data_IF_372121558578
#
_entry.id   IF_372121558578
#
_cell.length_a   1.000
_cell.length_b   1.000
_cell.length_c   1.000
_cell.angle_alpha   90.00
_cell.angle_beta   90.00
_cell.angle_gamma   90.00
#
_symmetry.space_group_name_H-M   'P 1'
#
loop_
_entity.id
_entity.type
_entity.pdbx_description
1 polymer ?
#
# COMPACT_ATOMS: atom_id res chain seq x y z
N UNK A 1 29.20 -10.02 21.64
CA UNK A 1 29.76 -9.71 20.33
C UNK A 1 28.16 -9.40 19.89
N UNK A 2 27.64 -8.23 19.47
CA UNK A 2 25.88 -7.89 19.28
C UNK A 2 25.85 -8.78 17.51
N UNK A 3 25.18 -9.81 18.39
CA UNK A 3 24.35 -10.44 17.09
C UNK A 3 23.80 -9.61 15.85
N UNK A 4 23.68 -9.60 14.78
CA UNK A 4 23.09 -8.59 13.73
C UNK A 4 22.15 -9.48 13.21
N UNK A 5 21.14 -9.80 13.51
CA UNK A 5 20.22 -10.06 12.95
C UNK A 5 20.22 -9.82 11.11
N UNK A 6 20.92 -10.94 10.19
CA UNK A 6 20.54 -10.51 9.10
C UNK A 6 19.34 -10.90 8.46
N UNK A 7 18.27 -9.63 7.72
CA UNK A 7 17.32 -9.90 7.17
C UNK A 7 17.17 -9.49 5.53
N UNK A 8 16.80 -9.96 4.82
CA UNK A 8 16.46 -9.74 3.58
C UNK A 8 14.42 -9.29 3.02
N UNK A 9 14.69 -8.48 2.98
CA UNK A 9 12.94 -7.12 2.29
C UNK A 9 13.24 -7.50 1.15
N UNK A 10 12.47 -8.18 0.65
CA UNK A 10 12.02 -8.37 -0.53
C UNK A 10 10.76 -7.25 -0.93
N UNK A 11 11.23 -6.17 -1.77
CA UNK A 11 10.93 -4.74 -1.62
C UNK A 11 10.36 -4.44 -3.18
N UNK A 12 8.89 -4.23 -3.15
CA UNK A 12 8.49 -3.56 -4.16
C UNK A 12 8.75 -2.15 -5.00
N UNK A 13 9.32 -1.44 -3.95
CA UNK A 13 9.73 -0.44 -4.84
C UNK A 13 10.50 -0.13 -5.65
N UNK A 14 11.71 -1.39 -5.79
CA UNK A 14 12.82 -1.50 -6.52
C UNK A 14 12.26 -2.20 -7.85
N UNK A 15 12.80 -1.41 -8.98
CA UNK A 15 12.54 -1.50 -10.44
C UNK A 15 11.00 -1.39 -10.67
N UNK A 16 10.05 -0.43 -9.60
CA UNK A 16 9.11 0.33 -9.79
C UNK A 16 8.60 1.21 -9.99
N UNK A 17 7.61 1.69 -11.42
CA UNK A 17 7.80 2.95 -11.52
C UNK A 17 6.43 4.15 -10.51
N UNK A 18 5.85 2.75 -9.88
CA UNK A 18 5.01 3.56 -8.36
C UNK A 18 5.62 3.68 -7.61
N UNK A 19 5.35 5.36 -6.98
CA UNK A 19 5.88 5.91 -6.33
C UNK A 19 5.21 5.18 -4.78
N UNK A 20 3.73 4.82 -4.66
CA UNK A 20 2.80 4.33 -3.87
C UNK A 20 3.45 2.92 -3.34
N UNK A 21 4.75 2.34 -4.12
CA UNK A 21 5.48 1.13 -3.16
C UNK A 21 6.45 1.56 -2.46
N UNK A 22 7.09 2.94 -2.84
CA UNK A 22 7.97 3.34 -1.37
C UNK A 22 7.21 3.80 -0.46
N UNK A 23 5.92 4.35 -0.11
CA UNK A 23 5.14 4.73 1.27
C UNK A 23 5.19 3.29 1.58
N UNK A 24 5.03 2.36 1.12
CA UNK A 24 4.79 1.27 2.02
C UNK A 24 5.88 0.63 2.15
N UNK A 25 7.17 0.77 1.51
CA UNK A 25 8.73 0.31 1.92
C UNK A 25 8.86 1.03 2.63
N UNK A 26 8.79 2.41 2.81
CA UNK A 26 9.17 3.18 3.91
C UNK A 26 8.69 3.04 5.60
N UNK A 27 7.55 2.31 5.11
CA UNK A 27 6.14 2.23 6.37
C UNK A 27 6.94 0.65 7.23
N UNK A 28 6.84 -0.56 6.20
CA UNK A 28 7.43 -1.35 6.80
C UNK A 28 8.67 -1.54 7.08
N UNK A 29 9.87 -0.48 6.35
CA UNK A 29 11.50 -0.80 7.51
C UNK A 29 10.93 0.03 8.16
N UNK A 30 10.29 1.26 8.69
CA UNK A 30 10.38 1.68 10.50
C UNK A 30 9.86 0.60 11.44
N UNK A 31 8.66 0.10 11.08
CA UNK A 31 8.51 -1.54 11.29
C UNK A 31 9.19 -2.46 12.18
N UNK A 32 10.50 -3.12 10.76
CA UNK A 32 11.28 -3.87 11.13
C UNK A 32 12.52 -3.28 12.08
N UNK A 33 12.99 -2.06 11.78
CA UNK A 33 13.90 -1.17 12.71
C UNK A 33 12.94 -1.65 14.22
N UNK A 34 11.81 -1.05 14.24
CA UNK A 34 11.28 -1.81 15.78
C UNK A 34 11.44 -3.10 16.14
N UNK A 35 11.18 -4.04 15.41
CA UNK A 35 10.59 -4.98 15.58
C UNK A 35 12.39 -5.88 16.21
N UNK A 36 13.41 -5.25 15.23
CA UNK A 36 14.60 -5.57 15.26
C UNK A 36 15.69 -4.74 16.09
N UNK A 37 16.00 -5.26 17.36
CA UNK A 37 17.11 -4.05 17.95
C UNK A 37 18.18 -3.99 17.38
N UNK A 38 18.75 -5.21 16.35
CA UNK A 38 20.23 -5.08 15.51
C UNK A 38 19.84 -5.39 14.42
N UNK A 39 19.13 -4.98 13.42
CA UNK A 39 19.25 -5.31 12.18
C UNK A 39 20.09 -5.09 11.11
N UNK A 40 20.52 -6.25 10.02
CA UNK A 40 20.84 -5.89 9.16
C UNK A 40 20.34 -5.72 7.96
N UNK A 41 19.69 -4.93 7.20
CA UNK A 41 18.55 -4.99 6.36
C UNK A 41 19.30 -5.30 4.51
N UNK A 42 19.44 -6.14 4.28
CA UNK A 42 19.30 -6.02 2.80
C UNK A 42 17.58 -5.95 1.76
N UNK A 43 17.67 -5.22 0.69
CA UNK A 43 16.64 -4.61 -0.05
C UNK A 43 16.88 -5.91 -1.11
N UNK A 44 15.69 -6.71 -1.61
CA UNK A 44 15.92 -7.32 -2.96
C UNK A 44 14.32 -7.45 -4.18
N UNK A 45 14.75 -6.43 -5.36
CA UNK A 45 13.43 -6.68 -6.16
C UNK A 45 12.79 -7.67 -5.81
N UNK A 46 11.15 -7.13 -6.18
CA UNK A 46 10.36 -8.12 -6.38
C UNK A 46 9.43 -8.05 -7.92
N UNK A 47 9.38 -6.76 -8.01
CA UNK A 47 9.03 -6.46 -9.74
C UNK A 47 9.75 -7.13 -11.43
N UNK A 48 11.09 -7.04 -10.54
CA UNK A 48 12.30 -7.62 -11.75
C UNK A 48 12.93 -9.01 -11.48
N UNK A 49 12.81 -9.96 -12.11
CA UNK A 49 13.64 -11.16 -12.46
C UNK A 49 14.99 -10.70 -11.50
N UNK A 50 15.12 -11.81 -10.47
CA UNK A 50 16.52 -11.88 -9.52
C UNK A 50 17.40 -12.69 -10.02
N UNK A 51 18.71 -12.27 -9.60
CA UNK A 51 19.79 -12.75 -10.11
C UNK A 51 20.65 -13.49 -9.40
N UNK A 52 21.47 -14.54 -9.53
CA UNK A 52 22.29 -15.25 -8.44
C UNK A 52 22.76 -14.59 -7.07
N UNK A 53 23.09 -13.45 -7.32
CA UNK A 53 23.75 -12.66 -6.16
C UNK A 53 22.30 -12.54 -5.41
N UNK A 54 20.81 -12.17 -5.61
CA UNK A 54 20.34 -11.90 -4.66
C UNK A 54 19.46 -12.84 -4.12
N UNK A 55 20.08 -14.49 -5.24
CA UNK A 55 19.66 -15.87 -4.16
C UNK A 55 20.08 -16.19 -2.76
N UNK A 56 21.48 -15.65 -3.28
CA UNK A 56 22.76 -15.54 -1.76
C UNK A 56 22.43 -15.37 -1.13
N UNK A 57 22.04 -13.77 -1.60
CA UNK A 57 21.59 -12.91 -0.08
C UNK A 57 20.27 -13.55 0.55
N UNK A 58 19.40 -14.02 -0.19
CA UNK A 58 18.22 -14.89 0.56
C UNK A 58 18.80 -15.89 1.35
N UNK A 59 19.15 -16.79 0.45
CA UNK A 59 20.00 -18.08 1.27
C UNK A 59 20.63 -17.87 2.45
N UNK A 60 21.58 -16.27 2.41
CA UNK A 60 22.44 -16.46 3.81
C UNK A 60 21.62 -15.11 5.18
N UNK A 61 20.28 -15.24 4.50
CA UNK A 61 19.30 -14.09 5.35
C UNK A 61 18.39 -14.94 6.65
N UNK A 62 19.02 -15.10 7.63
CA UNK A 62 18.32 -15.22 9.01
C UNK A 62 16.31 -15.55 8.73
N UNK A 63 16.30 -13.93 8.54
CA UNK A 63 14.75 -13.71 7.71
C UNK A 63 14.43 -13.14 6.28
N UNK A 64 13.44 -13.69 5.56
CA UNK A 64 13.19 -13.27 4.54
C UNK A 64 11.46 -12.69 4.45
N UNK A 65 11.49 -11.48 4.42
CA UNK A 65 10.48 -10.65 4.48
C UNK A 65 9.43 -10.33 2.96
N UNK A 66 8.35 -10.13 2.92
CA UNK A 66 8.38 -9.44 1.68
C UNK A 66 6.79 -8.37 2.34
N UNK A 67 7.33 -6.93 1.66
CA UNK A 67 6.62 -6.38 2.20
C UNK A 67 5.56 -5.44 1.52
N UNK A 68 4.26 -6.12 1.34
CA UNK A 68 3.24 -5.57 0.92
C UNK A 68 3.00 -5.50 -0.90
N UNK A 69 2.52 -4.27 -0.92
CA UNK A 69 1.91 -3.96 -2.65
C UNK A 69 1.10 -5.35 -3.05
N UNK A 70 0.38 -5.31 -4.48
CA UNK A 70 -0.64 -6.40 -4.76
C UNK A 70 0.70 -7.86 -5.21
N UNK A 71 0.89 -8.27 -4.72
CA UNK A 71 2.05 -9.28 -5.52
C UNK A 71 1.44 -10.46 -5.33
N UNK A 72 0.29 -10.65 -5.09
CA UNK A 72 -0.29 -11.97 -4.88
C UNK A 72 -1.17 -12.20 -6.19
N UNK A 73 -1.04 -13.10 -6.91
CA UNK A 73 -2.17 -13.45 -7.94
C UNK A 73 -2.43 -15.01 -7.89
N UNK A 74 -3.79 -15.23 -8.05
CA UNK A 74 -4.47 -16.94 -8.76
C UNK A 74 -3.76 -17.64 -9.82
N UNK A 75 -3.04 -16.80 -10.45
CA UNK A 75 -2.37 -17.22 -11.93
C UNK A 75 -0.70 -16.44 -11.84
N UNK A 76 -0.12 -16.92 -11.25
CA UNK A 76 1.14 -16.70 -10.96
C UNK A 76 2.01 -16.91 -12.88
N UNK A 77 1.56 -17.96 -13.52
CA UNK A 77 2.24 -18.00 -14.39
C UNK A 77 1.87 -17.44 -15.67
N UNK A 78 1.32 -16.27 -15.52
CA UNK A 78 0.67 -15.66 -16.43
C UNK A 78 0.79 -13.68 -15.82
N UNK A 79 0.15 -13.39 -14.99
CA UNK A 79 0.77 -12.22 -14.33
C UNK A 79 1.02 -12.51 -13.06
N UNK A 80 2.12 -11.74 -12.83
CA UNK A 80 3.31 -11.64 -11.59
C UNK A 80 3.75 -10.33 -11.19
N UNK A 81 3.14 -9.77 -10.31
CA UNK A 81 4.17 -8.99 -9.49
C UNK A 81 4.97 -8.97 -8.93
N UNK A 82 5.29 -9.95 -8.26
CA UNK A 82 6.17 -10.80 -7.42
C UNK A 82 7.09 -12.10 -8.85
N UNK A 83 7.90 -11.33 -9.35
CA UNK A 83 8.83 -11.71 -10.67
C UNK A 83 9.44 -13.44 -10.29
N UNK A 84 8.39 -14.14 -9.75
CA UNK A 84 9.18 -16.01 -9.06
C UNK A 84 8.40 -16.85 -10.18
N UNK A 85 8.76 -17.65 -9.93
CA UNK A 85 8.20 -18.83 -11.19
C UNK A 85 8.58 -20.24 -10.20
N UNK A 86 8.21 -21.34 -10.24
CA UNK A 86 8.79 -22.71 -9.97
C UNK A 86 10.11 -23.10 -9.86
N UNK A 87 11.06 -22.38 -10.93
CA UNK A 87 12.21 -22.49 -10.57
C UNK A 87 12.95 -21.42 -9.86
N UNK A 88 12.31 -20.76 -9.58
CA UNK A 88 13.19 -19.53 -8.61
C UNK A 88 12.49 -20.27 -6.77
N UNK A 89 11.94 -21.22 -7.23
CA UNK A 89 11.38 -21.64 -5.73
C UNK A 89 12.19 -22.75 -5.49
N UNK A 90 13.42 -23.23 -5.81
CA UNK A 90 14.48 -24.08 -6.08
C UNK A 90 15.41 -23.34 -4.43
N UNK A 91 15.48 -21.79 -5.13
CA UNK A 91 16.60 -20.89 -4.30
C UNK A 91 15.73 -19.94 -3.10
N UNK A 92 14.21 -19.90 -3.30
CA UNK A 92 13.61 -18.78 -2.54
C UNK A 92 12.68 -19.59 -1.99
N UNK A 93 12.55 -20.13 -0.52
CA UNK A 93 12.10 -20.57 0.59
C UNK A 93 11.87 -19.71 1.77
N UNK A 94 10.81 -20.22 2.49
CA UNK A 94 10.98 -19.36 4.03
C UNK A 94 10.51 -18.06 3.72
N UNK A 95 9.98 -17.79 3.22
CA UNK A 95 9.55 -16.48 3.07
C UNK A 95 8.35 -16.02 4.04
N UNK A 96 8.91 -14.85 4.63
CA UNK A 96 7.53 -14.77 5.32
C UNK A 96 6.41 -13.55 4.79
N UNK A 97 5.19 -13.03 4.57
CA UNK A 97 4.35 -11.98 3.74
C UNK A 97 4.33 -11.39 5.18
N UNK A 98 4.41 -10.18 5.00
CA UNK A 98 3.74 -9.07 5.43
C UNK A 98 2.82 -7.68 5.19
N UNK A 99 1.68 -7.58 4.87
CA UNK A 99 1.13 -6.66 4.64
C UNK A 99 0.75 -6.89 2.88
N UNK A 100 0.69 -8.27 3.10
CA UNK A 100 0.55 -8.22 0.87
C UNK A 100 -0.75 -8.93 0.79
N UNK A 101 -1.17 -7.87 -0.35
CA UNK A 101 -2.45 -8.19 -0.94
C UNK A 101 -2.84 -8.87 -2.44
N UNK A 102 -4.03 -9.20 -2.78
CA UNK A 102 -3.89 -9.77 -3.80
C UNK A 102 -4.39 -9.61 -4.81
N UNK A 103 -3.48 -9.33 -6.41
CA UNK A 103 -4.20 -8.75 -8.13
C UNK A 103 -5.35 -8.85 -8.39
N UNK A 104 -6.40 -8.04 -7.72
CA UNK A 104 -7.56 -7.82 -8.32
C UNK A 104 -8.62 -9.12 -7.83
N UNK A 105 -9.98 -9.45 -8.14
CA UNK A 105 -10.55 -9.85 -8.06
C UNK A 105 -10.35 -11.08 -9.27
N UNK A 106 -10.30 -12.33 -8.72
CA UNK A 106 -9.94 -13.52 -9.43
C UNK A 106 -10.55 -14.76 -8.93
N UNK A 107 -10.26 -16.09 -9.41
CA UNK A 107 -10.59 -16.89 -8.99
C UNK A 107 -9.88 -17.68 -7.75
N UNK A 108 -10.44 -18.64 -7.60
CA UNK A 108 -9.18 -19.59 -6.24
C UNK A 108 -7.49 -19.38 -7.68
N UNK A 109 -6.94 -19.61 -6.51
CA UNK A 109 -5.37 -20.30 -6.99
C UNK A 109 -5.22 -21.62 -7.95
N UNK A 110 -4.54 -20.84 -9.12
CA UNK A 110 -4.56 -22.57 -9.84
C UNK A 110 -3.56 -23.40 -9.38
N UNK A 111 -3.70 -24.94 -10.04
CA UNK A 111 -2.48 -25.64 -9.47
C UNK A 111 -1.10 -25.17 -8.91
N UNK A 112 -0.98 -24.33 -10.48
CA UNK A 112 0.77 -23.70 -10.42
C UNK A 112 1.20 -22.94 -9.41
N UNK A 113 -0.23 -22.51 -8.77
CA UNK A 113 0.22 -21.10 -7.73
C UNK A 113 0.18 -21.49 -6.27
N UNK A 114 -0.51 -22.74 -6.87
CA UNK A 114 -0.60 -23.23 -5.36
C UNK A 114 0.71 -23.80 -4.88
N UNK A 115 1.43 -24.85 -6.00
CA UNK A 115 2.31 -25.53 -5.60
C UNK A 115 3.73 -24.49 -5.68
N UNK A 116 3.80 -23.05 -6.37
CA UNK A 116 4.24 -22.26 -6.09
C UNK A 116 4.38 -22.00 -5.02
N UNK A 117 3.72 -21.20 -4.26
CA UNK A 117 3.10 -20.45 -2.95
C UNK A 117 3.64 -21.67 -1.64
N UNK A 118 3.16 -23.09 -1.65
CA UNK A 118 3.67 -24.21 -0.47
C UNK A 118 5.01 -23.90 -0.76
N UNK A 119 5.53 -23.79 -1.80
CA UNK A 119 7.50 -23.76 -1.98
C UNK A 119 8.15 -22.98 -1.08
N UNK A 120 7.44 -21.77 -1.64
CA UNK A 120 8.46 -19.96 -1.22
C UNK A 120 7.67 -19.91 0.24
N UNK A 121 7.06 -20.29 0.86
CA UNK A 121 6.09 -19.23 1.84
C UNK A 121 6.57 -20.61 2.94
N UNK A 122 6.80 -19.51 3.93
CA UNK A 122 7.57 -19.96 5.27
C UNK A 122 6.28 -21.16 6.10
N UNK A 123 6.66 -22.30 6.26
CA UNK A 123 5.19 -23.19 6.99
C UNK A 123 4.58 -22.74 8.82
N UNK A 124 6.01 -22.25 9.28
CA UNK A 124 5.77 -22.39 10.61
C UNK A 124 5.59 -20.77 11.08
N UNK A 125 6.15 -19.83 10.46
CA UNK A 125 5.51 -18.38 10.46
C UNK A 125 3.95 -18.19 10.46
N UNK A 126 3.53 -16.98 11.04
CA UNK A 126 2.51 -16.70 10.76
C UNK A 126 2.66 -15.29 9.92
N UNK A 127 1.76 -15.43 8.50
CA UNK A 127 1.67 -14.25 7.58
C UNK A 127 0.87 -13.18 7.52
N UNK A 128 1.06 -12.46 7.68
CA UNK A 128 0.16 -11.02 7.43
C UNK A 128 0.20 -10.93 6.28
N UNK A 129 -1.34 -10.14 6.09
CA UNK A 129 -1.86 -9.96 4.58
C UNK A 129 -2.60 -8.99 5.00
N UNK A 130 -2.92 -7.60 3.81
CA UNK A 130 -3.49 -6.59 4.39
C UNK A 130 -5.36 -6.46 4.23
N UNK A 131 -5.45 -7.71 3.85
CA UNK A 131 -7.28 -7.62 3.56
C UNK A 131 -7.73 -8.98 3.76
N UNK A 132 -9.11 -9.23 4.17
CA UNK A 132 -9.71 -10.42 4.20
C UNK A 132 -9.64 -11.19 3.20
N UNK A 133 -9.74 -10.64 1.97
CA UNK A 133 -10.26 -10.87 0.44
C UNK A 133 -8.62 -12.18 0.08
N UNK A 134 -7.44 -11.43 0.69
CA UNK A 134 -6.43 -11.97 0.67
C UNK A 134 -5.79 -13.16 1.06
N UNK A 135 -6.49 -13.54 2.67
CA UNK A 135 -6.76 -14.12 3.56
C UNK A 135 -7.56 -15.31 3.01
N UNK A 136 -8.42 -15.23 2.46
CA UNK A 136 -9.65 -16.16 2.09
C UNK A 136 -8.88 -16.99 0.56
N UNK A 137 -8.00 -15.91 -0.05
CA UNK A 137 -7.31 -16.52 -1.16
C UNK A 137 -6.09 -17.99 -0.82
N UNK A 138 -5.95 -17.33 -0.28
CA UNK A 138 -4.05 -18.32 0.77
C UNK A 138 -4.87 -19.93 1.68
N UNK A 139 -5.80 -19.72 2.11
CA UNK A 139 -6.61 -20.37 2.68
C UNK A 139 -7.23 -21.58 2.04
N UNK A 140 -7.91 -21.28 0.87
CA UNK A 140 -8.66 -21.58 -0.01
C UNK A 140 -7.79 -22.84 -0.69
N UNK A 141 -6.23 -22.61 -0.70
CA UNK A 141 -5.10 -23.24 -1.24
C UNK A 141 -4.20 -23.76 -0.20
N UNK A 142 -4.79 -23.89 1.20
CA UNK A 142 -4.30 -24.92 2.40
C UNK A 142 -3.47 -23.79 3.24
N UNK A 143 -3.00 -22.89 2.82
CA UNK A 143 -1.98 -21.85 3.49
C UNK A 143 -3.04 -21.22 4.72
N UNK A 144 -3.07 -21.86 5.45
CA UNK A 144 -3.63 -21.57 6.86
C UNK A 144 -3.05 -20.35 8.12
N UNK A 145 -1.95 -20.57 8.10
CA UNK A 145 -1.15 -19.74 9.29
C UNK A 145 -1.14 -18.37 8.41
N UNK A 146 -2.28 -17.36 8.21
CA UNK A 146 -2.20 -16.69 7.51
C UNK A 146 -3.15 -15.37 8.48
N UNK A 147 -3.03 -14.29 8.37
CA UNK A 147 -3.75 -13.41 9.17
C UNK A 147 -4.00 -12.14 8.63
N UNK A 148 -5.05 -11.36 8.76
CA UNK A 148 -5.19 -9.93 8.20
C UNK A 148 -4.63 -8.83 9.25
N UNK A 149 -4.01 -8.14 8.95
CA UNK A 149 -3.36 -7.34 9.50
C UNK A 149 -3.71 -5.92 9.46
N UNK A 150 -4.16 -5.65 8.14
CA UNK A 150 -4.57 -4.16 7.54
C UNK A 150 -3.15 -4.06 6.93
N UNK A 151 -2.83 -3.15 5.84
CA UNK A 151 -1.71 -2.58 5.30
C UNK A 151 -0.76 -2.16 6.29
N UNK A 152 0.68 -2.42 6.13
CA UNK A 152 1.63 -1.82 6.88
C UNK A 152 1.63 -0.09 7.27
N UNK A 153 1.20 0.84 6.31
CA UNK A 153 1.40 1.94 5.76
C UNK A 153 0.40 2.65 6.82
N UNK A 154 -0.50 1.75 7.47
CA UNK A 154 -1.54 2.16 7.95
C UNK A 154 -1.60 2.08 9.87
N UNK A 155 -0.49 1.15 10.22
CA UNK A 155 0.15 0.65 12.00
C UNK A 155 0.39 1.48 12.73
N UNK A 156 0.73 2.98 11.73
CA UNK A 156 0.90 4.14 13.12
C UNK A 156 -0.58 4.76 12.90
N UNK A 157 -1.73 4.34 12.44
CA UNK A 157 -3.02 5.41 12.37
C UNK A 157 -3.85 4.80 13.64
N UNK A 158 -3.15 5.09 14.80
CA UNK A 158 -3.54 4.63 16.15
C UNK A 158 -5.31 6.16 16.26
N UNK A 159 -5.89 5.67 17.01
CA UNK A 159 -6.83 6.25 17.58
C UNK A 159 -6.47 7.69 17.77
N UNK A 160 -5.51 7.49 18.78
CA UNK A 160 -4.69 9.56 19.33
C UNK A 160 -3.87 9.82 18.24
N UNK A 161 -3.61 8.85 17.21
CA UNK A 161 -3.11 9.87 15.94
C UNK A 161 -4.45 10.66 15.07
N UNK A 162 -5.29 9.72 15.24
CA UNK A 162 -6.63 10.20 14.18
C UNK A 162 -7.10 11.09 15.18
N UNK A 163 -7.38 11.28 16.17
CA UNK A 163 -7.79 12.67 16.49
C UNK A 163 -7.08 14.04 16.28
N UNK A 164 -6.47 13.90 16.04
CA UNK A 164 -5.43 14.70 15.91
C UNK A 164 -5.47 15.56 14.23
N UNK A 165 -6.22 14.60 13.70
CA UNK A 165 -6.96 15.22 12.10
C UNK A 165 -7.94 15.80 12.25
N UNK A 166 -7.31 17.13 11.43
CA UNK A 166 -8.37 18.28 11.29
C UNK A 166 -10.06 17.67 10.28
N UNK A 167 -11.06 17.74 11.35
CA UNK A 167 -12.34 18.03 11.18
C UNK A 167 -13.14 18.39 9.95
N UNK A 168 -12.73 19.68 9.84
CA UNK A 168 -13.25 20.70 8.92
C UNK A 168 -12.46 20.52 7.61
N UNK A 169 -12.91 21.51 6.21
CA UNK A 169 -12.19 21.42 4.59
C UNK A 169 -10.82 22.33 5.30
N UNK A 170 -9.51 22.38 4.97
CA UNK A 170 -8.79 23.01 4.46
C UNK A 170 -9.15 24.06 3.04
N UNK A 171 -8.39 25.21 2.96
CA UNK A 171 -8.32 26.19 1.83
C UNK A 171 -8.01 25.47 0.75
N UNK A 172 -7.01 24.62 0.89
CA UNK A 172 -6.52 24.04 -0.18
C UNK A 172 -6.40 22.34 -0.19
N UNK A 173 -6.47 21.77 -1.09
CA UNK A 173 -6.33 20.34 -1.07
C UNK A 173 -5.64 19.82 -2.14
N UNK A 174 -4.86 18.78 -1.86
CA UNK A 174 -4.06 18.01 -2.88
C UNK A 174 -4.75 16.56 -3.29
N UNK A 175 -4.17 16.50 -4.95
CA UNK A 175 -5.05 15.69 -5.22
C UNK A 175 -4.30 14.86 -6.19
N UNK A 176 -4.48 13.46 -6.44
CA UNK A 176 -4.28 12.50 -6.96
C UNK A 176 -4.87 12.02 -7.80
N UNK A 177 -4.98 11.45 -9.32
CA UNK A 177 -4.84 10.11 -10.26
C UNK A 177 -4.41 9.38 -10.55
N UNK A 178 -5.08 7.97 -11.31
CA UNK A 178 -4.40 7.00 -11.49
C UNK A 178 -4.85 6.52 -12.96
N UNK A 179 -3.30 6.29 -13.57
CA UNK A 179 -3.32 6.09 -14.75
C UNK A 179 -4.00 5.40 -15.58
N UNK A 180 -4.29 4.61 -14.68
CA UNK A 180 -4.59 2.85 -15.21
C UNK A 180 -6.01 2.39 -15.39
N UNK A 181 -6.64 3.54 -14.39
CA UNK A 181 -7.96 3.79 -14.70
C UNK A 181 -8.80 4.88 -14.65
N UNK A 182 -8.34 5.45 -15.53
CA UNK A 182 -9.03 7.30 -15.81
C UNK A 182 -10.53 7.20 -16.22
N UNK A 183 -11.30 8.01 -15.75
CA UNK A 183 -12.21 8.36 -16.09
C UNK A 183 -12.54 9.46 -16.74
N UNK A 184 -12.61 10.60 -17.68
CA UNK A 184 -12.13 11.29 -18.09
C UNK A 184 -13.70 12.19 -17.41
N UNK A 185 -14.84 12.14 -17.73
CA UNK A 185 -16.13 12.44 -17.35
C UNK A 185 -15.98 12.73 -15.67
N UNK A 186 -15.71 11.85 -14.92
CA UNK A 186 -15.37 11.73 -13.68
C UNK A 186 -14.51 12.76 -12.85
N UNK A 187 -13.67 12.56 -13.24
CA UNK A 187 -12.16 13.15 -12.99
C UNK A 187 -12.07 14.44 -13.32
N UNK A 188 -12.76 14.91 -14.28
CA UNK A 188 -12.93 16.10 -14.68
C UNK A 188 -14.28 17.08 -13.76
N UNK A 189 -15.03 16.40 -13.57
CA UNK A 189 -16.49 16.69 -12.91
C UNK A 189 -15.49 17.05 -11.53
N UNK A 190 -14.79 16.22 -11.07
CA UNK A 190 -13.85 16.61 -9.45
C UNK A 190 -13.53 17.71 -9.84
N UNK A 191 -12.71 18.36 -10.63
CA UNK A 191 -11.86 18.82 -10.88
C UNK A 191 -12.90 20.27 -10.94
N UNK A 192 -13.74 19.91 -11.09
CA UNK A 192 -15.06 21.47 -11.30
C UNK A 192 -15.28 21.40 -9.69
N UNK A 193 -15.15 20.56 -9.29
CA UNK A 193 -15.75 20.69 -7.46
C UNK A 193 -14.98 21.10 -6.37
N UNK A 194 -13.86 20.58 -7.08
CA UNK A 194 -12.61 21.27 -5.95
C UNK A 194 -12.12 22.43 -6.49
N UNK A 195 -12.06 22.83 -7.69
CA UNK A 195 -11.61 24.63 -7.88
C UNK A 195 -12.90 25.31 -7.29
N UNK A 196 -14.46 24.81 -7.20
CA UNK A 196 -15.32 25.71 -6.47
C UNK A 196 -15.09 26.17 -5.17
N UNK A 197 -14.51 24.46 -4.13
CA UNK A 197 -14.27 24.65 -3.00
C UNK A 197 -13.08 24.96 -2.45
N UNK A 198 -12.08 25.16 -3.18
CA UNK A 198 -10.63 25.29 -2.91
C UNK A 198 -9.97 26.23 -3.52
N UNK A 199 -9.08 26.98 -2.66
CA UNK A 199 -8.12 27.96 -3.71
C UNK A 199 -7.23 27.39 -4.36
N UNK A 200 -6.13 26.37 -3.79
CA UNK A 200 -5.12 25.96 -4.20
C UNK A 200 -5.83 24.26 -4.26
N UNK A 201 -5.30 24.11 -5.83
CA UNK A 201 -4.92 22.54 -5.92
C UNK A 201 -3.45 21.75 -6.06
N UNK A 202 -3.16 21.40 -5.59
CA UNK A 202 -1.67 20.47 -5.43
C UNK A 202 -2.62 19.37 -6.29
N UNK A 203 -1.30 19.01 -6.79
CA UNK A 203 -1.44 18.35 -8.04
C UNK A 203 0.13 17.19 -7.65
N UNK A 204 0.42 15.58 -6.91
CA UNK A 204 1.24 15.06 -6.66
C UNK A 204 0.80 14.03 -8.09
N UNK A 205 2.29 13.24 -9.11
CA UNK A 205 2.36 12.82 -10.03
C UNK A 205 2.58 11.56 -9.07
N UNK A 206 2.56 10.71 -8.85
CA UNK A 206 3.04 9.33 -8.67
C UNK A 206 3.14 8.28 -9.17
N UNK A 207 2.95 8.71 -11.15
CA UNK A 207 3.46 7.61 -12.34
C UNK A 207 3.71 8.56 -12.92
N UNK A 208 4.45 8.18 -14.04
CA UNK A 208 4.62 8.79 -15.11
C UNK A 208 3.84 9.89 -15.90
N UNK A 209 2.59 8.85 -16.21
CA UNK A 209 1.59 9.50 -16.85
C UNK A 209 0.06 10.14 -16.23
N UNK A 210 0.28 9.93 -14.55
CA UNK A 210 -0.23 10.68 -14.26
C UNK A 210 -0.57 12.30 -14.31
N UNK A 211 0.96 12.94 -14.06
CA UNK A 211 0.66 14.06 -14.68
C UNK A 211 0.25 14.87 -16.35
N UNK A 212 0.82 14.04 -16.90
CA UNK A 212 -0.21 13.74 -18.71
C UNK A 212 -1.49 14.24 -18.59
N UNK A 213 -2.12 13.00 -17.75
CA UNK A 213 -4.00 13.37 -17.08
C UNK A 213 -3.76 14.28 -16.91
N UNK A 214 -3.82 14.64 -15.90
CA UNK A 214 -3.69 15.94 -14.87
C UNK A 214 -3.71 16.63 -15.58
N UNK A 215 -2.53 17.06 -16.97
CA UNK A 215 -2.85 18.63 -17.37
C UNK A 215 -3.57 18.43 -18.59
N UNK A 216 -4.42 17.38 -19.11
CA UNK A 216 -5.15 17.57 -20.46
C UNK A 216 -6.39 18.11 -19.35
N UNK A 217 -7.00 17.74 -18.18
CA UNK A 217 -7.94 18.31 -17.38
C UNK A 217 -8.09 19.21 -16.80
N UNK A 218 -6.82 19.88 -16.52
CA UNK A 218 -6.87 21.01 -15.75
C UNK A 218 -5.61 22.14 -15.53
N UNK A 219 -4.85 22.09 -16.95
CA UNK A 219 -3.88 22.47 -17.09
C UNK A 219 -2.90 23.04 -16.43
N UNK A 220 -1.85 24.22 -16.69
CA UNK A 220 -1.10 24.83 -15.93
C UNK A 220 -1.72 25.33 -14.54
N UNK A 221 -3.01 25.30 -14.01
CA UNK A 221 -3.96 25.73 -13.01
C UNK A 221 -3.34 25.30 -11.60
N UNK A 222 -3.71 24.04 -12.17
CA UNK A 222 -2.44 23.13 -10.65
C UNK A 222 -1.47 23.87 -10.42
N UNK A 223 -1.44 23.36 -8.97
CA UNK A 223 0.67 23.77 -8.22
C UNK A 223 0.67 21.94 -8.18
N UNK A 224 2.14 21.66 -9.33
CA UNK A 224 2.25 20.42 -9.46
C UNK A 224 3.50 20.22 -8.74
N UNK A 225 3.18 19.49 -8.02
CA UNK A 225 4.35 18.13 -7.11
C UNK A 225 5.20 17.38 -7.43
N UNK A 226 6.45 17.32 -7.71
CA UNK A 226 7.61 17.02 -7.87
C UNK A 226 7.32 15.20 -7.74
N UNK A 227 7.67 14.54 -8.62
CA UNK A 227 7.11 13.42 -8.53
C UNK A 227 8.58 12.27 -7.53
N UNK A 228 8.14 13.04 -6.24
CA UNK A 228 9.25 12.03 -5.24
C UNK A 228 8.58 11.82 -3.66
N UNK A 229 8.56 11.12 -3.08
CA UNK A 229 8.29 10.89 -1.80
C UNK A 229 8.75 11.84 -1.05
N UNK A 230 10.11 12.46 -1.33
CA UNK A 230 10.42 13.77 -0.82
C UNK A 230 9.48 14.99 -0.64
N UNK A 231 8.74 15.38 -1.98
CA UNK A 231 7.78 16.16 -2.56
C UNK A 231 6.76 16.08 -2.02
N UNK A 232 6.11 14.82 -1.98
CA UNK A 232 5.12 14.67 -1.38
C UNK A 232 4.87 15.19 0.60
N UNK A 233 5.86 14.75 0.93
CA UNK A 233 6.21 14.63 2.26
C UNK A 233 6.13 16.35 2.61
N UNK A 234 6.83 17.48 1.43
CA UNK A 234 6.86 18.82 2.06
C UNK A 234 5.18 19.04 1.93
N UNK A 235 5.24 18.65 1.04
CA UNK A 235 3.23 19.52 0.45
C UNK A 235 2.30 19.55 1.61
N UNK A 236 2.58 17.67 2.03
CA UNK A 236 2.00 17.42 3.80
C UNK A 236 2.02 18.14 4.95
N UNK A 237 3.34 19.04 4.56
CA UNK A 237 3.45 20.19 6.10
C UNK A 237 2.67 21.59 5.88
N UNK A 238 1.95 21.56 4.54
CA UNK A 238 0.93 22.44 4.33
C UNK A 238 -0.37 22.05 5.17
N UNK A 239 -1.06 23.43 5.35
CA UNK A 239 -2.41 22.68 5.86
C UNK A 239 -3.81 22.91 4.42
N UNK A 240 -3.81 21.68 4.11
CA UNK A 240 -4.44 21.05 2.89
C UNK A 240 -5.20 19.67 3.41
N UNK A 241 -6.52 19.41 2.17
CA UNK A 241 -7.33 18.17 2.36
C UNK A 241 -6.76 17.32 1.58
N UNK A 242 -6.70 16.17 1.41
CA UNK A 242 -6.70 15.17 0.19
C UNK A 242 -7.18 14.24 -0.16
N UNK A 243 -7.72 14.37 -1.74
CA UNK A 243 -8.81 13.79 -2.78
C UNK A 243 -8.25 13.20 -3.67
N UNK A 244 -8.59 11.86 -3.62
CA UNK A 244 -8.19 10.93 -4.60
C UNK A 244 -7.62 10.03 -5.08
N UNK A 245 -7.61 9.52 -6.08
CA UNK A 245 -7.22 8.12 -6.59
C UNK A 245 -6.74 6.74 -6.00
N UNK A 246 -5.71 7.51 -5.71
CA UNK A 246 -4.15 7.11 -5.07
C UNK A 246 -3.88 6.63 -3.78
N UNK A 247 -4.31 5.08 -3.14
CA UNK A 247 -4.82 4.63 -1.43
C UNK A 247 -3.74 4.93 -0.95
N UNK A 248 -2.19 4.93 -1.71
CA UNK A 248 -0.79 4.82 -0.60
C UNK A 248 -0.48 6.69 -0.45
N UNK A 249 -1.18 7.05 -1.29
CA UNK A 249 -0.86 8.83 -1.39
C UNK A 249 -2.04 9.44 -0.40
N UNK A 250 -3.04 8.67 -0.27
CA UNK A 250 -4.22 9.33 0.52
C UNK A 250 -4.06 8.32 2.24
N UNK A 251 -2.99 7.36 2.45
CA UNK A 251 -2.37 6.65 3.71
C UNK A 251 -1.33 7.62 3.82
N UNK A 252 -0.51 8.28 3.34
CA UNK A 252 0.62 9.35 3.85
C UNK A 252 0.46 10.41 4.04
N UNK A 253 -0.80 11.03 3.41
CA UNK A 253 -1.71 11.95 4.03
C UNK A 253 -2.48 11.64 5.14
N UNK A 254 -3.02 10.81 5.65
CA UNK A 254 -3.47 10.62 6.85
C UNK A 254 -2.37 10.22 8.30
N UNK A 255 -0.93 9.74 7.60
CA UNK A 255 0.41 9.52 8.55
C UNK A 255 0.89 10.48 8.70
N UNK A 256 0.31 11.88 8.02
CA UNK A 256 0.96 13.36 8.16
C UNK A 256 -0.49 14.19 8.77
N UNK A 257 -1.16 13.76 9.68
CA UNK A 257 -2.44 14.42 10.15
C UNK A 257 -3.65 15.12 9.05
N UNK A 258 -3.38 14.23 8.16
CA UNK A 258 -4.26 15.71 6.68
C UNK A 258 -5.65 14.64 6.92
N UNK A 259 -6.46 15.80 6.76
CA UNK A 259 -7.89 15.11 6.16
C UNK A 259 -8.29 14.48 4.97
N UNK A 260 -8.38 13.59 4.54
CA UNK A 260 -8.27 12.66 3.39
C UNK A 260 -9.36 12.14 3.12
N UNK A 261 -10.06 12.13 1.66
CA UNK A 261 -10.57 10.72 1.27
C UNK A 261 -9.89 10.51 -0.19
N UNK A 262 -10.16 8.76 -0.01
CA UNK A 262 -9.99 8.14 -1.31
C UNK A 262 -11.07 7.71 -1.60
N UNK A 263 -10.74 8.40 -3.11
CA UNK A 263 -11.88 7.64 -4.22
C UNK A 263 -11.49 6.20 -4.62
N UNK A 264 -12.27 5.36 -4.75
CA UNK A 264 -12.09 3.82 -4.93
C UNK A 264 -12.48 4.15 -6.44
N UNK A 265 -10.84 3.29 -7.22
CA UNK A 265 -11.36 2.73 -8.67
C UNK A 265 -10.70 0.97 -8.36
N UNK A 266 -10.51 0.43 -7.84
CA UNK A 266 -10.41 -1.00 -7.91
C UNK A 266 -10.63 -1.40 -6.19
N UNK A 267 -10.41 -2.87 -6.16
CA UNK A 267 -10.52 -3.55 -5.05
C UNK A 267 -9.93 -3.04 -3.72
N UNK A 268 -8.62 -2.48 -4.16
CA UNK A 268 -7.92 -2.21 -2.88
C UNK A 268 -8.17 -1.51 -1.95
N UNK A 269 -8.90 -0.47 -2.36
CA UNK A 269 -9.25 1.04 -1.21
C UNK A 269 -10.36 0.27 -1.07
N UNK A 270 -11.57 -0.78 -1.31
CA UNK A 270 -12.81 -1.35 -0.87
C UNK A 270 -12.63 -2.40 -0.25
N UNK A 271 -11.56 -3.06 -0.43
CA UNK A 271 -11.06 -3.96 0.81
C UNK A 271 -10.76 -3.95 2.06
N UNK A 272 -9.99 -2.76 1.66
CA UNK A 272 -9.05 -2.50 3.23
C UNK A 272 -9.98 -1.44 3.81
N UNK A 273 -11.18 -0.43 3.17
CA UNK A 273 -12.14 -0.14 3.97
C UNK A 273 -13.26 -0.93 4.92
N UNK A 274 -13.71 -2.11 4.12
CA UNK A 274 -14.19 -2.57 4.63
C UNK A 274 -14.17 -3.07 6.41
N UNK A 275 -12.60 -3.50 5.57
CA UNK A 275 -11.96 -4.11 7.27
C UNK A 275 -11.50 -3.19 7.89
N UNK A 276 -11.48 -1.48 7.75
CA UNK A 276 -10.36 -0.51 8.52
C UNK A 276 -11.48 0.66 9.01
N UNK A 277 -12.30 0.60 8.29
CA UNK A 277 -13.15 2.33 8.05
C UNK A 277 -12.66 3.28 7.63
N UNK A 278 -11.21 3.29 6.24
CA UNK A 278 -10.37 3.95 5.59
C UNK A 278 -11.36 5.18 5.29
N UNK A 279 -11.21 6.33 4.80
CA UNK A 279 -12.15 6.96 4.39
C UNK A 279 -12.19 6.69 2.96
N UNK A 280 -13.67 5.84 2.41
CA UNK A 280 -13.18 5.27 1.13
C UNK A 280 -14.84 6.15 0.63
N UNK A 281 -14.61 6.43 -0.68
CA UNK A 281 -15.92 6.72 -1.20
C UNK A 281 -15.78 6.37 -2.70
N UNK A 282 -16.96 5.75 -3.69
CA UNK A 282 -16.95 5.31 -5.16
C UNK A 282 -16.53 6.99 -5.72
N UNK A 283 -15.35 6.74 -7.16
CA UNK A 283 -15.15 7.97 -7.30
C UNK A 283 -16.29 8.77 -8.15
N UNK A 284 -17.98 7.98 -8.02
CA UNK A 284 -18.98 8.48 -8.69
C UNK A 284 -19.95 8.90 -7.80
N UNK A 285 -19.79 8.96 -6.30
CA UNK A 285 -20.82 9.52 -5.24
C UNK A 285 -20.56 10.61 -4.86
N UNK A 286 -21.23 11.69 -6.21
CA UNK A 286 -20.76 12.90 -5.90
C UNK A 286 -21.26 13.61 -4.49
N UNK A 287 -22.81 12.53 -4.03
CA UNK A 287 -23.40 13.04 -2.85
C UNK A 287 -22.22 12.85 -1.92
N UNK A 288 -21.52 11.99 -1.60
CA UNK A 288 -20.92 11.33 -0.37
C UNK A 288 -19.62 12.51 -0.47
N UNK A 289 -18.96 12.77 -1.93
CA UNK A 289 -17.17 13.06 -2.00
C UNK A 289 -18.30 15.14 -1.55
N UNK A 290 -18.90 15.81 -1.84
CA UNK A 290 -19.52 16.92 -1.67
C UNK A 290 -20.11 17.13 0.13
N UNK A 291 -20.69 16.05 0.08
CA UNK A 291 -21.32 16.31 2.20
C UNK A 291 -19.97 15.94 2.61
N UNK A 292 -18.84 14.87 2.11
CA UNK A 292 -17.57 15.04 3.18
C UNK A 292 -17.03 16.09 3.26
N UNK A 293 -16.65 17.08 1.79
CA UNK A 293 -16.06 18.32 1.21
C UNK A 293 -16.75 19.38 2.55
N UNK A 294 -18.36 19.64 2.33
CA UNK A 294 -18.46 20.48 3.23
C UNK A 294 -18.98 20.26 4.97
N UNK A 295 -18.87 19.41 4.68
CA UNK A 295 -19.36 19.08 6.65
C UNK A 295 -18.10 18.62 7.24
N UNK A 296 -17.96 18.50 8.59
CA UNK A 296 -17.01 18.17 9.46
C UNK A 296 -17.14 16.41 9.56
N UNK A 297 -15.94 15.97 9.36
CA UNK A 297 -15.72 14.72 9.42
C UNK A 297 -14.99 14.16 10.05
N UNK A 298 -14.92 13.39 11.30
CA UNK A 298 -14.32 12.56 12.17
C UNK A 298 -13.47 11.53 11.48
N UNK A 299 -11.78 11.19 11.43
CA UNK A 299 -11.06 10.14 10.91
C UNK A 299 -11.50 8.89 12.13
N UNK A 300 -11.70 8.01 11.67
CA UNK A 300 -11.56 6.86 12.75
C UNK A 300 -11.12 5.67 12.10
N UNK A 301 -10.13 5.09 12.37
CA UNK A 301 -9.69 3.84 11.56
C UNK A 301 -9.86 2.69 12.94
N UNK A 302 -9.94 1.82 12.67
CA UNK A 302 -9.82 0.72 12.85
C UNK A 302 -9.28 -0.53 12.51
N UNK A 303 -7.84 -0.82 13.56
CA UNK A 303 -6.74 -1.67 13.06
C UNK A 303 -6.63 -2.84 14.19
N UNK A 304 -6.79 -3.95 13.11
CA UNK A 304 -6.88 -5.46 14.08
C UNK A 304 -5.41 -5.25 14.79
N UNK A 305 -5.60 -4.69 15.75
CA UNK A 305 -4.26 -4.65 16.70
C UNK A 305 -3.61 -6.07 17.42
N UNK A 306 -5.16 -6.82 17.68
CA UNK A 306 -4.65 -8.69 18.37
C UNK A 306 -3.33 -8.80 17.32
N UNK A 307 -4.12 -9.14 16.25
CA UNK A 307 -3.28 -9.66 14.50
C UNK A 307 -2.41 -9.06 14.39
N UNK A 308 -1.73 -7.48 14.75
CA UNK A 308 -0.60 -7.08 14.36
C UNK A 308 0.14 -7.42 15.30
N UNK A 309 -0.03 -7.09 16.32
CA UNK A 309 0.90 -7.74 17.43
C UNK A 309 1.40 -9.47 17.85
N UNK A 310 0.40 -10.43 17.12
CA UNK A 310 0.73 -11.67 17.22
C UNK A 310 1.66 -11.45 15.95
N UNK A 311 1.24 -11.16 14.86
CA UNK A 311 2.11 -11.39 14.12
C UNK A 311 3.91 -10.46 14.29
N UNK A 312 3.87 -9.72 14.83
CA UNK A 312 5.10 -8.74 15.35
C UNK A 312 5.70 -10.05 16.49
N UNK A 313 4.95 -10.35 17.53
CA UNK A 313 5.54 -11.67 18.76
C UNK A 313 6.24 -12.34 18.02
N UNK A 314 6.32 -13.13 17.20
CA UNK A 314 6.63 -13.75 16.16
C UNK A 314 8.37 -13.95 16.20
N UNK A 315 8.99 -12.63 16.14
CA UNK A 315 10.33 -12.51 15.63
C UNK A 315 11.28 -12.01 17.37
N UNK A 316 10.17 -12.04 18.28
CA UNK A 316 11.16 -11.42 19.29
C UNK A 316 11.74 -12.61 20.24
N UNK A 317 11.85 -14.32 19.45
CA UNK A 317 12.04 -15.38 20.19
C UNK A 317 13.64 -15.24 20.01
#
# INVERSE_FOLDING_TARGET
>A
MTNFKYVALLDPSICSPNLGDQIIVDSVQKILDDIFQNLFLIKIQTQDVLSKTSYRYLENSDIKIIGGTNLLSSNMNYYNQWKINLWDSLFIRDVILMGVGWWQYQNKPNLYTKILYHRVLHKGYLHSVRDNYTKRQLESIGINNVVNTACPTMWSLTDEHCEDIPKRKSDSVLVTFTEYNQNQEYDSNLIELLREKYSNIYFWTQQPKDYKYMYSIYGNKAIYVQPSLQALDQVLTLELDYIGTRLHAGVRALQNKKRTLILAVDNRAIEIYKDTNLPVVSRNDWKSITSWIESAYETRIRLPWSSINQWKSQFQS
#
